data_IF_960336737777
#
_entry.id   IF_960336737777
#
_cell.length_a   1.000
_cell.length_b   1.000
_cell.length_c   1.000
_cell.angle_alpha   90.00
_cell.angle_beta   90.00
_cell.angle_gamma   90.00
#
_symmetry.space_group_name_H-M   'P 1'
#
loop_
_entity.id
_entity.type
_entity.pdbx_description
1 polymer ?
#
# COMPACT_ATOMS: atom_id res chain seq x y z
N UNK A 1 10.24 -27.10 -4.72
CA UNK A 1 10.81 -25.31 -4.59
C UNK A 1 11.40 -24.94 -5.40
N UNK A 2 12.42 -25.25 -5.87
CA UNK A 2 13.59 -24.54 -6.90
C UNK A 2 12.74 -24.35 -7.90
N UNK A 3 11.82 -24.91 -8.48
CA UNK A 3 11.14 -24.04 -9.88
C UNK A 3 10.04 -23.66 -9.34
N UNK A 4 9.37 -23.85 -8.86
CA UNK A 4 7.95 -22.97 -8.37
C UNK A 4 8.33 -21.80 -7.61
N UNK A 5 9.68 -21.69 -7.58
CA UNK A 5 10.69 -20.39 -6.65
C UNK A 5 10.28 -19.32 -7.41
N UNK A 6 10.34 -19.79 -8.74
CA UNK A 6 10.40 -18.57 -9.19
C UNK A 6 9.23 -17.83 -9.52
N UNK A 7 8.38 -18.74 -9.46
CA UNK A 7 6.98 -18.02 -9.66
C UNK A 7 6.30 -17.38 -8.73
N UNK A 8 6.73 -18.12 -7.79
CA UNK A 8 6.45 -17.14 -6.75
C UNK A 8 7.12 -16.08 -6.08
N UNK A 9 8.40 -15.77 -6.80
CA UNK A 9 9.28 -14.83 -6.49
C UNK A 9 8.30 -13.53 -7.35
N UNK A 10 8.36 -13.92 -8.47
CA UNK A 10 7.49 -13.23 -8.98
C UNK A 10 6.36 -12.88 -8.52
N UNK A 11 5.47 -13.50 -8.01
CA UNK A 11 4.35 -12.77 -7.49
C UNK A 11 4.69 -12.24 -6.30
N UNK A 12 5.53 -12.34 -5.31
CA UNK A 12 5.59 -11.99 -4.24
C UNK A 12 6.21 -10.44 -4.51
N UNK A 13 7.08 -10.36 -5.61
CA UNK A 13 7.40 -8.57 -5.77
C UNK A 13 6.34 -8.40 -6.32
N UNK A 14 5.62 -8.69 -7.03
CA UNK A 14 4.35 -8.08 -7.36
C UNK A 14 3.34 -7.57 -6.04
N UNK A 15 2.74 -8.65 -5.58
CA UNK A 15 2.29 -8.29 -4.03
C UNK A 15 3.08 -7.18 -3.42
N UNK A 16 4.67 -7.52 -3.08
CA UNK A 16 4.95 -6.54 -2.40
C UNK A 16 4.78 -5.33 -3.14
N UNK A 17 4.73 -5.08 -4.00
CA UNK A 17 5.31 -3.62 -4.69
C UNK A 17 3.50 -2.88 -4.87
N UNK A 18 2.80 -3.63 -4.79
CA UNK A 18 1.50 -3.27 -4.56
C UNK A 18 1.02 -3.34 -3.02
N UNK A 19 1.11 -3.94 -1.99
CA UNK A 19 1.07 -3.28 -1.36
C UNK A 19 1.53 -2.15 -0.05
N UNK A 20 2.64 -2.58 -0.94
CA UNK A 20 3.56 -1.07 -0.64
C UNK A 20 2.82 0.21 -1.02
N UNK A 21 2.67 0.31 -2.43
CA UNK A 21 1.89 1.55 -2.59
C UNK A 21 0.57 1.22 -2.36
N UNK A 22 -0.24 0.50 -1.80
CA UNK A 22 -1.52 0.82 -1.12
C UNK A 22 -1.19 1.51 -0.05
N UNK A 23 -0.16 0.72 0.72
CA UNK A 23 -0.10 1.35 2.55
C UNK A 23 0.19 3.04 1.99
N UNK A 24 1.16 3.49 1.33
CA UNK A 24 1.35 4.60 1.13
C UNK A 24 0.37 5.30 0.72
N UNK A 25 -0.07 4.73 -0.30
CA UNK A 25 -1.75 6.19 -0.45
C UNK A 25 -2.45 6.01 0.84
N UNK A 26 -2.27 4.78 0.95
CA UNK A 26 -3.82 4.87 2.53
C UNK A 26 -3.14 5.72 3.36
N UNK A 27 -1.75 5.67 3.64
CA UNK A 27 -1.16 6.68 4.89
C UNK A 27 -1.60 7.96 4.38
N UNK A 28 -1.40 8.67 3.11
CA UNK A 28 -1.48 9.97 2.76
C UNK A 28 -3.16 10.38 3.00
N UNK A 29 -3.84 9.54 2.36
CA UNK A 29 -5.10 9.86 2.41
C UNK A 29 -5.95 9.51 4.06
N UNK A 30 -5.13 8.97 4.87
CA UNK A 30 -5.76 9.55 6.14
C UNK A 30 -4.78 10.75 6.54
N UNK A 31 -4.05 11.14 6.42
CA UNK A 31 -3.16 12.01 7.37
C UNK A 31 -4.37 12.94 6.20
N UNK A 32 -4.79 13.25 5.15
CA UNK A 32 -5.25 13.95 4.55
C UNK A 32 -6.81 14.43 4.99
N UNK A 33 -7.62 13.40 5.09
CA UNK A 33 -8.70 13.45 5.47
C UNK A 33 -8.94 13.92 7.18
N UNK A 34 -7.57 13.72 7.96
CA UNK A 34 -7.52 14.13 9.25
C UNK A 34 -7.53 15.56 9.67
N UNK A 35 -6.08 15.98 8.63
CA UNK A 35 -6.53 17.48 7.88
C UNK A 35 -7.24 18.06 7.75
N UNK A 36 -8.32 17.86 7.03
CA UNK A 36 -9.65 18.75 6.08
C UNK A 36 -10.25 18.22 7.58
N UNK A 37 -10.32 17.26 8.21
CA UNK A 37 -11.45 17.63 9.21
C UNK A 37 -11.53 18.17 10.28
N UNK A 38 -10.23 18.26 10.46
CA UNK A 38 -10.14 19.19 11.73
C UNK A 38 -9.96 20.22 11.48
N UNK A 39 -9.91 20.82 10.42
CA UNK A 39 -10.25 22.42 9.61
C UNK A 39 -11.83 22.38 9.24
N UNK A 40 -12.02 21.47 8.28
CA UNK A 40 -13.27 22.20 7.90
C UNK A 40 -14.38 21.26 8.63
N UNK A 41 -13.76 20.57 9.46
CA UNK A 41 -15.23 20.05 10.47
C UNK A 41 -15.47 21.51 10.92
N UNK A 42 -15.96 22.22 11.53
CA UNK A 42 -16.29 23.09 12.02
C UNK A 42 -17.69 22.95 12.19
#
# INVERSE_FOLDING_TARGET
LNQTGKAIEIMLIVMSTYLTISLIISFFMNLYNKAVQLKGNV
#
